data_IF_076212530026
#
_entry.id   IF_076212530026
#
_cell.length_a   1.000
_cell.length_b   1.000
_cell.length_c   1.000
_cell.angle_alpha   90.00
_cell.angle_beta   90.00
_cell.angle_gamma   90.00
#
_symmetry.space_group_name_H-M   'P 1'
#
loop_
_entity.id
_entity.type
_entity.pdbx_description
1 polymer ?
#
# COMPACT_ATOMS: atom_id res chain seq x y z
N UNK A 1 -0.74 -17.78 1.82
CA UNK A 1 -1.19 -16.73 0.96
C UNK A 1 -0.57 -17.44 -0.32
N UNK A 2 -1.48 -17.12 -1.37
CA UNK A 2 -1.24 -17.05 -2.96
C UNK A 2 -0.77 -16.39 -3.83
N UNK A 3 -0.11 -16.18 -4.48
CA UNK A 3 0.51 -15.13 -5.33
C UNK A 3 -0.32 -14.90 -6.59
N UNK A 4 -0.54 -14.30 -6.98
CA UNK A 4 -1.67 -13.96 -8.20
C UNK A 4 -0.86 -12.65 -9.19
N UNK A 5 -0.74 -12.56 -10.15
CA UNK A 5 -0.29 -11.61 -11.07
C UNK A 5 -1.36 -10.01 -10.65
N UNK A 6 -0.99 -8.67 -10.55
CA UNK A 6 -1.80 -8.10 -9.87
C UNK A 6 -3.06 -7.47 -10.99
N UNK A 7 -2.90 -7.08 -12.05
CA UNK A 7 -4.34 -7.32 -12.48
C UNK A 7 -5.34 -8.49 -12.33
N UNK A 8 -5.00 -9.61 -12.19
CA UNK A 8 -5.07 -10.68 -12.42
C UNK A 8 -6.28 -10.68 -10.84
N UNK A 9 -5.65 -9.83 -9.99
CA UNK A 9 -6.10 -10.27 -8.47
C UNK A 9 -7.20 -8.87 -8.05
N UNK A 10 -7.17 -7.47 -9.03
CA UNK A 10 -8.45 -6.96 -9.19
C UNK A 10 -9.71 -7.67 -9.93
N UNK A 11 -9.13 -8.28 -11.21
CA UNK A 11 -10.41 -9.36 -11.77
C UNK A 11 -11.07 -10.04 -10.97
N UNK A 12 -10.31 -10.55 -10.22
CA UNK A 12 -11.11 -11.68 -8.89
C UNK A 12 -12.09 -11.06 -8.30
N UNK A 13 -11.84 -9.51 -7.86
CA UNK A 13 -12.24 -9.29 -7.31
C UNK A 13 -13.94 -8.34 -7.36
N UNK A 14 -13.64 -8.05 -8.78
CA UNK A 14 -14.60 -7.55 -9.71
C UNK A 14 -15.45 -8.52 -9.77
N UNK A 15 -15.36 -10.28 -10.16
CA UNK A 15 -16.16 -10.73 -10.56
C UNK A 15 -17.06 -11.26 -9.03
N UNK A 16 -17.08 -10.90 -7.68
CA UNK A 16 -17.69 -11.19 -6.89
C UNK A 16 -18.94 -10.01 -6.67
N UNK A 17 -20.09 -10.54 -6.48
CA UNK A 17 -20.87 -9.52 -5.61
C UNK A 17 -20.12 -8.24 -4.82
N UNK A 18 -20.94 -7.53 -5.43
CA UNK A 18 -20.27 -6.37 -4.38
C UNK A 18 -20.79 -6.59 -2.79
N UNK A 19 -21.75 -7.19 -2.34
CA UNK A 19 -22.22 -7.44 -1.16
C UNK A 19 -20.99 -8.57 -0.45
N UNK A 20 -20.62 -9.36 -1.50
CA UNK A 20 -19.47 -10.19 -0.56
C UNK A 20 -17.58 -9.95 -1.30
N UNK A 21 -17.44 -8.20 -1.75
CA UNK A 21 -16.67 -7.62 -2.44
C UNK A 21 -15.62 -7.63 -1.62
N UNK A 22 -14.55 -8.07 -1.75
CA UNK A 22 -13.39 -7.70 -0.24
C UNK A 22 -12.77 -6.40 -0.61
N UNK A 23 -12.07 -6.24 0.31
CA UNK A 23 -11.34 -4.59 0.41
C UNK A 23 -10.07 -5.13 0.71
N UNK A 24 -8.44 -4.23 -0.22
CA UNK A 24 -7.81 -4.46 -0.51
C UNK A 24 -6.88 -4.31 0.69
N UNK A 25 -5.73 -5.00 0.92
CA UNK A 25 -4.85 -4.27 1.96
C UNK A 25 -3.27 -3.77 1.69
N UNK A 26 -3.11 -2.71 1.43
CA UNK A 26 -2.03 -2.71 1.12
C UNK A 26 -0.40 -2.55 2.43
N UNK A 27 0.53 -2.66 2.14
CA UNK A 27 1.24 -3.12 3.21
C UNK A 27 2.95 -1.99 2.20
N UNK A 28 3.21 -1.14 2.85
CA UNK A 28 5.05 -1.02 2.58
C UNK A 28 5.73 -1.64 3.74
N UNK A 29 6.91 -1.75 3.20
CA UNK A 29 7.76 -2.62 4.24
C UNK A 29 9.00 -1.53 4.06
N UNK A 30 9.08 -0.73 5.20
CA UNK A 30 10.36 0.24 5.06
C UNK A 30 11.05 -0.74 6.57
N UNK A 31 12.53 -0.12 6.21
CA UNK A 31 13.60 -1.15 7.14
C UNK A 31 13.13 -0.84 9.04
N UNK A 32 12.36 0.38 9.15
CA UNK A 32 12.22 0.58 10.81
C UNK A 32 10.58 0.25 11.31
N UNK A 33 9.60 0.24 9.88
CA UNK A 33 8.32 -0.11 10.32
C UNK A 33 7.68 -0.62 8.95
N UNK A 34 6.50 -1.14 9.41
CA UNK A 34 5.01 -1.39 8.08
C UNK A 34 4.40 -0.64 8.00
N UNK A 35 4.20 0.38 7.09
CA UNK A 35 2.73 0.93 6.92
C UNK A 35 1.61 0.40 6.38
N UNK A 36 0.41 0.71 6.67
CA UNK A 36 -0.43 -0.13 6.05
C UNK A 36 -1.70 1.15 5.63
N UNK A 37 -2.47 0.19 4.43
CA UNK A 37 -3.48 1.40 3.98
C UNK A 37 -4.60 0.50 3.57
N UNK A 38 -5.75 0.66 3.69
CA UNK A 38 -6.76 -0.14 3.06
C UNK A 38 -7.88 0.68 1.84
N UNK A 39 -8.14 -0.58 0.93
CA UNK A 39 -9.08 0.27 -0.21
C UNK A 39 -10.56 0.76 0.64
N UNK A 40 -11.59 1.16 0.20
CA UNK A 40 -12.97 1.62 0.53
C UNK A 40 -13.65 0.04 -0.33
N UNK A 41 -14.95 -0.02 0.40
CA UNK A 41 -15.73 -0.96 -0.10
C UNK A 41 -15.59 -1.01 -1.69
N UNK A 42 -15.70 0.01 -2.47
CA UNK A 42 -15.62 -0.08 -3.87
C UNK A 42 -14.66 -0.47 -4.30
N UNK A 43 -13.42 -0.53 -3.78
CA UNK A 43 -12.22 -0.30 -4.00
C UNK A 43 -11.69 1.10 -5.05
N UNK A 44 -12.63 1.82 -5.06
CA UNK A 44 -11.88 2.79 -5.39
C UNK A 44 -10.68 3.89 -4.37
N UNK A 45 -11.16 4.17 -3.75
CA UNK A 45 -10.45 4.95 -2.72
C UNK A 45 -9.19 4.06 -1.74
N UNK A 46 -8.11 4.28 -1.77
CA UNK A 46 -7.39 4.08 -0.19
C UNK A 46 -6.88 4.70 0.57
N UNK A 47 -7.19 4.18 2.30
CA UNK A 47 -7.14 5.05 3.38
C UNK A 47 -6.30 4.64 4.06
N UNK A 48 -5.03 5.40 4.80
CA UNK A 48 -4.43 4.74 5.41
C UNK A 48 -4.91 4.19 6.47
N UNK A 49 -4.42 3.56 6.90
CA UNK A 49 -4.20 3.01 8.58
C UNK A 49 -3.19 3.31 9.50
N UNK A 50 -3.53 4.21 11.01
CA UNK A 50 -2.69 4.14 11.45
C UNK A 50 -1.62 2.93 11.94
N UNK A 51 -0.23 3.61 11.61
CA UNK A 51 0.54 2.93 11.56
C UNK A 51 0.81 2.06 13.33
N UNK A 52 1.35 0.95 13.28
CA UNK A 52 1.51 0.18 14.50
C UNK A 52 3.27 0.82 14.83
N UNK A 53 2.94 1.65 16.06
CA UNK A 53 3.91 1.43 16.10
C UNK A 53 4.59 -0.30 17.14
N UNK A 54 5.30 -0.82 16.46
CA UNK A 54 6.34 -1.99 17.05
C UNK A 54 7.27 -1.45 18.10
N UNK A 55 6.74 -1.98 19.29
CA UNK A 55 7.51 -1.46 20.42
C UNK A 55 8.89 -1.61 19.80
N UNK A 56 9.80 -0.35 20.96
CA UNK A 56 11.51 -0.15 20.78
C UNK A 56 12.51 -1.42 20.53
N UNK A 57 12.09 -2.82 21.68
CA UNK A 57 12.48 -4.26 22.00
C UNK A 57 12.28 -5.23 21.01
N UNK A 58 11.93 -4.87 19.33
CA UNK A 58 12.28 -5.47 18.70
C UNK A 58 12.70 -5.41 17.57
N UNK A 59 13.77 -3.77 17.39
CA UNK A 59 14.19 -3.07 16.10
C UNK A 59 15.43 -3.79 16.52
N UNK A 60 16.58 -4.13 17.22
CA UNK A 60 17.79 -5.10 16.79
C UNK A 60 17.61 -6.43 16.85
N UNK A 61 16.40 -7.14 16.47
CA UNK A 61 16.04 -8.59 15.74
C UNK A 61 15.20 -8.36 14.53
N UNK A 62 14.63 -7.02 14.49
CA UNK A 62 14.41 -6.27 12.69
C UNK A 62 15.71 -6.07 12.22
N UNK A 63 16.42 -5.28 12.90
CA UNK A 63 17.82 -4.91 12.32
C UNK A 63 19.17 -5.58 11.38
N UNK A 64 19.11 -6.85 12.54
CA UNK A 64 20.05 -8.04 12.28
C UNK A 64 19.25 -9.03 11.21
N UNK A 65 18.02 -8.77 11.05
CA UNK A 65 17.45 -9.95 9.44
C UNK A 65 17.38 -9.36 8.28
N UNK A 66 17.85 -7.95 8.04
CA UNK A 66 17.20 -6.74 7.21
C UNK A 66 18.22 -6.46 6.28
N UNK A 67 19.48 -7.34 6.19
CA UNK A 67 20.72 -6.80 5.19
C UNK A 67 20.52 -6.66 4.08
N UNK A 68 19.46 -7.61 3.42
CA UNK A 68 18.64 -7.20 1.54
C UNK A 68 17.68 -6.97 1.47
N UNK A 69 17.29 -6.36 1.16
CA UNK A 69 15.30 -5.61 0.80
C UNK A 69 14.89 -7.15 0.25
N UNK A 70 15.27 -7.28 -1.20
CA UNK A 70 15.05 -7.93 -1.69
C UNK A 70 14.59 -9.59 -0.92
N UNK A 71 15.53 -9.85 -0.13
CA UNK A 71 15.66 -11.27 0.82
C UNK A 71 14.48 -10.79 1.59
N UNK A 72 14.14 -9.69 2.38
CA UNK A 72 13.34 -8.77 2.91
C UNK A 72 11.81 -9.62 2.85
N UNK A 73 11.12 -8.90 1.96
CA UNK A 73 9.85 -9.02 1.45
C UNK A 73 9.43 -10.47 1.20
N UNK A 74 11.11 -11.64 0.86
CA UNK A 74 10.26 -12.57 0.48
C UNK A 74 10.05 -13.42 2.09
N UNK A 75 10.95 -13.12 2.81
CA UNK A 75 11.08 -13.78 4.32
C UNK A 75 9.99 -12.94 4.87
N UNK A 76 9.16 -11.78 4.64
CA UNK A 76 8.00 -11.62 5.16
C UNK A 76 6.87 -12.49 4.97
N UNK A 77 6.49 -12.40 3.86
CA UNK A 77 5.59 -13.34 2.84
C UNK A 77 5.74 -14.46 3.66
N UNK A 78 6.93 -15.04 3.56
CA UNK A 78 7.15 -16.35 4.25
C UNK A 78 6.72 -16.47 5.66
N UNK A 79 7.13 -15.48 6.18
CA UNK A 79 6.85 -15.63 7.84
C UNK A 79 5.40 -14.98 7.93
N UNK A 80 4.55 -14.41 7.07
CA UNK A 80 3.11 -14.57 7.17
C UNK A 80 2.15 -15.84 6.67
N UNK A 81 3.04 -16.62 5.41
CA UNK A 81 2.59 -17.90 5.67
C UNK A 81 3.07 -18.79 6.87
N UNK A 82 3.67 -19.33 7.17
CA UNK A 82 3.98 -19.65 8.49
C UNK A 82 3.23 -19.56 9.81
N UNK A 83 2.48 -18.64 9.38
CA UNK A 83 1.91 -17.92 11.09
C UNK A 83 0.56 -18.61 10.65
N UNK A 84 -0.25 -19.37 9.36
CA UNK A 84 -1.39 -19.57 8.90
C UNK A 84 -2.66 -18.72 9.25
N UNK A 85 -2.70 -17.72 9.58
CA UNK A 85 -3.40 -16.87 9.88
C UNK A 85 -4.48 -16.00 8.60
N UNK A 86 -3.60 -16.16 7.26
CA UNK A 86 -3.58 -15.59 6.55
C UNK A 86 -4.06 -16.70 5.13
N UNK A 87 -4.47 -17.53 5.87
CA UNK A 87 -4.85 -18.60 4.52
C UNK A 87 -6.14 -18.62 3.85
N UNK A 88 -5.71 -18.84 2.53
CA UNK A 88 -6.87 -18.42 1.88
C UNK A 88 -6.70 -17.03 1.17
N UNK A 89 -5.98 -16.47 1.35
CA UNK A 89 -5.34 -14.92 1.41
C UNK A 89 -4.87 -14.90 -0.35
N UNK A 90 -4.68 -14.25 -1.15
CA UNK A 90 -4.29 -14.02 -2.10
C UNK A 90 -3.48 -12.39 -2.29
N UNK A 91 -2.09 -12.48 -2.48
CA UNK A 91 -1.09 -11.81 -2.62
C UNK A 91 -0.69 -10.98 -4.14
N UNK A 92 -0.15 -10.04 -3.69
CA UNK A 92 0.77 -9.72 -5.63
C UNK A 92 1.53 -8.47 -4.69
N UNK A 93 2.83 -8.08 -5.92
CA UNK A 93 3.70 -6.99 -5.55
C UNK A 93 3.05 -5.70 -6.47
N UNK A 94 3.52 -4.65 -5.77
CA UNK A 94 2.86 -3.36 -6.16
C UNK A 94 4.34 -2.60 -6.61
N UNK A 95 4.85 -2.33 -7.48
CA UNK A 95 6.11 -1.31 -7.44
C UNK A 95 5.95 -0.28 -8.77
N UNK A 96 5.86 0.79 -8.23
CA UNK A 96 5.57 2.31 -8.87
C UNK A 96 6.69 3.02 -8.15
N UNK A 97 8.07 2.79 -8.33
CA UNK A 97 9.15 3.55 -7.56
C UNK A 97 9.08 5.02 -8.79
N UNK A 98 8.34 5.38 -9.84
CA UNK A 98 8.57 6.34 -10.48
C UNK A 98 8.12 7.60 -9.77
N UNK A 99 6.34 6.97 -9.50
CA UNK A 99 5.01 7.69 -9.09
C UNK A 99 5.52 8.49 -7.73
N UNK A 100 6.54 7.58 -6.68
CA UNK A 100 6.56 7.94 -5.11
C UNK A 100 7.32 9.11 -4.98
N UNK A 101 8.58 9.54 -5.87
CA UNK A 101 9.59 10.47 -5.47
C UNK A 101 9.15 11.51 -5.79
N UNK A 102 8.19 11.65 -7.06
CA UNK A 102 7.63 12.96 -6.99
C UNK A 102 6.46 13.24 -7.24
N UNK A 103 5.91 12.50 -6.81
CA UNK A 103 4.68 12.75 -5.60
C UNK A 103 4.98 13.15 -4.15
N UNK A 104 6.04 12.34 -3.63
CA UNK A 104 6.39 13.18 -2.23
C UNK A 104 7.06 14.49 -2.62
N UNK A 105 7.27 15.04 -3.05
CA UNK A 105 7.82 16.49 -3.30
C UNK A 105 6.26 17.10 -3.05
N UNK A 106 5.44 17.13 -4.09
CA UNK A 106 3.87 17.74 -4.56
C UNK A 106 3.24 17.85 -3.25
N UNK A 107 3.47 16.33 -2.75
CA UNK A 107 2.35 16.19 -1.46
C UNK A 107 2.94 17.02 0.01
N UNK A 108 4.57 17.04 0.23
CA UNK A 108 5.21 17.67 1.07
C UNK A 108 5.24 19.48 0.80
N UNK A 109 5.02 19.96 -0.34
CA UNK A 109 4.75 21.03 -0.48
C UNK A 109 3.70 21.73 -0.39
N UNK A 110 2.17 21.21 -0.26
CA UNK A 110 1.01 20.98 -0.16
C UNK A 110 0.83 20.82 1.16
N UNK A 111 1.28 19.65 2.15
CA UNK A 111 1.43 20.09 3.89
C UNK A 111 2.01 21.39 4.15
N UNK A 112 3.34 21.46 4.32
CA UNK A 112 4.30 22.71 3.97
C UNK A 112 3.08 23.92 4.24
N UNK A 113 2.73 24.06 2.52
CA UNK A 113 1.25 25.25 2.80
C UNK A 113 0.25 25.25 3.40
N UNK A 114 -0.20 23.93 3.75
CA UNK A 114 -1.54 23.80 4.98
C UNK A 114 -1.30 24.24 6.23
N UNK A 115 0.01 23.73 6.92
CA UNK A 115 0.26 24.23 8.09
C UNK A 115 0.73 25.60 8.45
N UNK A 116 1.71 25.92 7.31
CA UNK A 116 1.88 27.46 7.36
C UNK A 116 0.32 28.37 7.37
N UNK A 117 -0.32 28.31 6.91
CA UNK A 117 -1.75 29.29 6.14
C UNK A 117 -2.58 29.06 7.13
N UNK A 118 -2.99 27.36 7.97
CA UNK A 118 -4.05 26.81 8.96
C UNK A 118 -3.48 27.35 10.42
N UNK A 119 -2.06 27.68 10.82
CA UNK A 119 -1.84 27.64 12.09
C UNK A 119 -2.02 26.79 12.72
N UNK A 120 -1.74 25.69 12.18
CA UNK A 120 -1.79 24.05 12.83
C UNK A 120 -0.50 23.62 14.06
N UNK A 121 -1.00 23.00 14.68
CA UNK A 121 0.75 22.44 15.65
C UNK A 121 1.74 22.14 14.69
N UNK A 122 2.87 22.50 15.27
CA UNK A 122 4.43 22.19 14.69
C UNK A 122 4.16 20.44 13.81
N UNK A 123 3.69 19.98 13.21
CA UNK A 123 3.95 18.78 12.83
C UNK A 123 4.94 18.56 11.83
N UNK A 124 5.86 17.74 11.80
CA UNK A 124 6.76 17.74 10.92
C UNK A 124 6.21 17.27 9.59
N UNK A 125 6.02 17.87 8.48
CA UNK A 125 5.55 17.79 7.35
C UNK A 125 6.21 16.68 6.63
N UNK A 126 7.22 16.29 7.26
CA UNK A 126 7.94 14.61 6.81
C UNK A 126 6.71 13.72 7.04
N UNK A 127 6.68 14.28 8.70
CA UNK A 127 6.09 12.72 9.34
C UNK A 127 4.69 12.58 8.70
N UNK A 128 3.63 13.87 8.51
CA UNK A 128 2.83 14.16 7.47
C UNK A 128 2.70 13.01 6.28
N UNK A 129 3.62 13.23 5.92
CA UNK A 129 3.95 12.57 4.26
C UNK A 129 3.78 11.14 4.92
N UNK A 130 5.21 10.79 5.50
CA UNK A 130 5.01 9.70 5.88
C UNK A 130 3.73 8.77 6.15
N UNK A 131 3.34 9.46 7.08
CA UNK A 131 1.60 8.39 7.58
C UNK A 131 0.70 8.29 6.12
N UNK A 132 0.58 8.51 5.02
CA UNK A 132 0.49 8.61 3.62
C UNK A 132 0.94 7.63 3.10
N UNK A 133 2.09 7.33 2.64
CA UNK A 133 2.95 6.34 1.88
C UNK A 133 2.16 5.11 1.39
N UNK A 134 1.62 4.74 2.11
CA UNK A 134 0.63 3.01 1.80
C UNK A 134 -0.44 3.87 1.46
N UNK A 135 -1.32 4.30 1.61
CA UNK A 135 -2.21 4.53 0.91
C UNK A 135 -2.00 5.43 -0.60
N UNK A 136 -1.19 6.08 -0.68
CA UNK A 136 -0.65 6.33 -1.88
C UNK A 136 -0.28 5.59 -2.85
N UNK A 137 0.66 4.82 -2.91
CA UNK A 137 0.86 3.06 -3.29
C UNK A 137 -0.28 2.42 -3.99
N UNK A 138 -1.10 2.02 -2.80
CA UNK A 138 -2.47 1.28 -2.75
C UNK A 138 -3.42 2.25 -3.63
N UNK A 139 -3.28 3.89 -3.90
CA UNK A 139 -4.06 4.06 -4.79
C UNK A 139 -3.48 3.82 -5.96
N UNK A 140 -2.17 4.24 -6.13
CA UNK A 140 -1.54 4.14 -7.36
C UNK A 140 -1.94 2.50 -8.07
N UNK A 141 -1.68 1.93 -7.63
CA UNK A 141 -2.31 0.42 -7.81
C UNK A 141 -4.00 0.50 -8.40
N UNK A 142 -4.68 0.49 -7.55
CA UNK A 142 -6.16 0.98 -7.96
C UNK A 142 -6.37 1.52 -9.09
N UNK A 143 -5.43 2.94 -9.11
CA UNK A 143 -5.80 3.53 -10.73
C UNK A 143 -5.28 3.22 -11.67
N UNK A 144 -4.30 2.33 -11.67
CA UNK A 144 -3.26 1.44 -12.58
C UNK A 144 -4.44 0.84 -13.08
N UNK A 145 -4.87 -0.57 -12.41
CA UNK A 145 -6.11 -1.08 -12.64
C UNK A 145 -7.10 -0.83 -13.34
N UNK A 146 -7.60 0.15 -13.03
CA UNK A 146 -8.57 0.95 -13.68
C UNK A 146 -8.74 1.36 -15.02
N UNK A 147 -7.45 2.00 -15.13
CA UNK A 147 -7.13 2.27 -16.41
C UNK A 147 -6.70 1.16 -17.48
N UNK A 148 -6.13 0.30 -16.69
CA UNK A 148 -6.10 -0.87 -17.85
C UNK A 148 -7.25 -1.54 -18.16
N UNK A 149 -8.38 -1.73 -17.17
CA UNK A 149 -9.39 -2.03 -17.60
C UNK A 149 -10.17 -1.51 -17.98
N UNK A 150 -9.89 0.36 -18.65
CA UNK A 150 -10.68 0.95 -19.25
C UNK A 150 -10.45 0.72 -20.80
N UNK A 151 -9.00 0.56 -20.43
CA UNK A 151 -8.41 0.39 -21.82
C UNK A 151 -8.72 -0.62 -22.74
N UNK A 152 -9.06 -1.81 -21.86
CA UNK A 152 -9.49 -3.31 -22.44
C UNK A 152 -10.77 -3.15 -23.08
N UNK A 153 -12.12 -2.52 -22.18
CA UNK A 153 -13.40 -2.02 -23.31
C UNK A 153 -13.12 -1.81 -24.77
N UNK A 154 -12.05 -0.70 -24.20
CA UNK A 154 -12.23 0.19 -26.22
C UNK A 154 -12.03 -1.04 -26.98
N UNK A 155 -11.25 -1.54 -26.65
CA UNK A 155 -10.63 -2.83 -27.38
C UNK A 155 -11.40 -3.69 -28.49
N UNK A 156 -12.92 -4.15 -27.30
CA UNK A 156 -13.91 -4.87 -27.88
C UNK A 156 -14.66 -4.37 -28.17
N UNK A 157 -15.10 -3.18 -28.47
CA UNK A 157 -16.15 -2.17 -29.00
C UNK A 157 -16.06 -1.41 -30.14
N UNK A 158 -15.00 -1.97 -30.91
CA UNK A 158 -14.53 -1.71 -32.02
C UNK A 158 -14.85 -2.80 -33.22
#
# INVERSE_FOLDING_TARGET
>A
MKFVKPLNMFKELLKRKPSKRGRLLGLIINDKHVDSAVSDPNNINAVPLSASHLQEGNMDLIAEKFQTLGATIKNFINDLIKTRKFQGFKYTYWDDLIATKHMDFVVKHNVEFILENLNLPQLEPKEIVNKFVAARLLQGYLESVNFALELNKDVFHK
#
